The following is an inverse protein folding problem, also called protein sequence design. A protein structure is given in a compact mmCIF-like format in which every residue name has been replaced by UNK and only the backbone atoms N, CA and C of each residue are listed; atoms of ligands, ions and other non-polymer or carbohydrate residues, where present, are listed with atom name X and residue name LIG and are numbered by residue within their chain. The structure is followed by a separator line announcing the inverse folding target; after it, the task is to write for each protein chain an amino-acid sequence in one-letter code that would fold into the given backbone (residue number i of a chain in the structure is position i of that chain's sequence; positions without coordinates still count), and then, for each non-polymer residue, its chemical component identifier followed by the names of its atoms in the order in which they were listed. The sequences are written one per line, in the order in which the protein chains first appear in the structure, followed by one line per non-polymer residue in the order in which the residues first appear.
data_IF_251509479645
#
_entry.id   IF_251509479645
#
_cell.length_a   1.000
_cell.length_b   1.000
_cell.length_c   1.000
_cell.angle_alpha   90.00
_cell.angle_beta   90.00
_cell.angle_gamma   90.00
#
_symmetry.space_group_name_H-M   'P 1'
#
loop_
_entity.id
_entity.type
_entity.pdbx_description
1 polymer ?
#
# COMPACT_ATOMS: atom_id res chain seq x y z
N UNK A 1 -9.36 -13.64 14.46
CA UNK A 1 -8.16 -13.05 14.02
C UNK A 1 -6.83 -13.44 13.58
N UNK A 2 -6.64 -13.32 12.12
CA UNK A 2 -5.55 -13.96 11.73
C UNK A 2 -3.96 -13.39 11.57
N UNK A 3 -3.12 -13.60 12.26
CA UNK A 3 -2.01 -12.99 12.12
C UNK A 3 -0.94 -13.56 10.93
N UNK A 4 -0.27 -12.88 9.97
CA UNK A 4 0.33 -13.24 9.05
C UNK A 4 1.80 -12.35 9.79
N UNK A 5 2.81 -13.53 9.53
CA UNK A 5 3.93 -13.34 10.10
C UNK A 5 5.70 -13.86 9.71
N UNK A 6 6.19 -13.66 9.06
CA UNK A 6 7.31 -13.83 8.69
C UNK A 6 8.45 -14.50 9.57
N UNK A 7 8.12 -13.83 11.17
CA UNK A 7 9.06 -14.06 12.33
C UNK A 7 9.07 -14.14 13.30
N UNK A 8 7.54 -14.43 13.28
CA UNK A 8 6.85 -14.40 14.47
C UNK A 8 6.67 -16.35 15.03
N UNK A 9 6.93 -16.64 14.35
CA UNK A 9 6.72 -18.43 14.59
C UNK A 9 6.90 -19.28 16.01
N UNK A 10 7.79 -18.69 16.27
CA UNK A 10 8.68 -19.16 17.73
C UNK A 10 8.26 -18.51 19.00
N UNK A 11 7.68 -17.44 19.18
CA UNK A 11 7.07 -16.62 19.68
C UNK A 11 5.44 -16.97 20.32
N UNK A 12 4.75 -17.26 19.29
CA UNK A 12 3.40 -17.76 19.39
C UNK A 12 3.33 -19.19 19.58
N UNK A 13 4.49 -20.16 19.06
CA UNK A 13 4.50 -21.57 19.62
C UNK A 13 4.45 -21.81 20.85
N UNK A 14 4.93 -20.86 21.88
CA UNK A 14 4.53 -20.80 23.32
C UNK A 14 3.45 -20.09 23.93
N UNK A 15 2.72 -19.59 22.91
CA UNK A 15 1.45 -18.95 24.23
C UNK A 15 0.36 -19.95 24.46
N UNK A 16 0.36 -21.29 23.72
CA UNK A 16 -0.94 -22.08 23.72
C UNK A 16 -1.82 -21.66 22.84
N UNK A 17 -2.83 -22.62 22.63
CA UNK A 17 -4.29 -22.43 22.17
C UNK A 17 -5.04 -20.99 22.09
N UNK A 18 -4.31 -20.23 21.90
CA UNK A 18 -5.30 -19.04 22.41
C UNK A 18 -6.72 -19.32 21.35
N UNK A 19 -7.96 -19.11 21.42
CA UNK A 19 -9.21 -19.55 20.56
C UNK A 19 -8.92 -18.39 19.79
N UNK A 20 -9.48 -18.35 18.72
CA UNK A 20 -9.77 -17.57 17.35
C UNK A 20 -8.55 -16.67 17.01
N UNK A 21 -7.46 -17.63 17.13
CA UNK A 21 -6.41 -17.33 16.14
C UNK A 21 -5.56 -18.05 15.33
N UNK A 22 -5.64 -17.99 14.20
CA UNK A 22 -5.34 -18.54 12.84
C UNK A 22 -3.90 -18.38 12.79
N UNK A 23 -2.82 -19.15 12.54
CA UNK A 23 -1.17 -18.62 12.74
C UNK A 23 -0.93 -19.00 11.10
N UNK A 24 -0.57 -18.33 10.19
CA UNK A 24 -0.38 -18.50 9.07
C UNK A 24 1.59 -18.36 8.95
N UNK A 25 2.15 -19.44 8.37
CA UNK A 25 3.89 -19.14 8.18
C UNK A 25 4.19 -19.24 6.89
N UNK A 26 3.66 -17.99 6.50
CA UNK A 26 4.39 -17.76 4.43
C UNK A 26 4.39 -16.29 4.03
N UNK A 27 4.88 -15.96 3.24
CA UNK A 27 5.85 -15.31 2.84
C UNK A 27 3.89 -14.18 2.44
N UNK A 28 4.22 -12.80 3.63
CA UNK A 28 2.93 -11.76 2.96
C UNK A 28 2.69 -11.66 1.38
N UNK A 29 3.99 -11.64 1.27
CA UNK A 29 4.10 -10.76 -0.29
C UNK A 29 3.21 -12.06 -1.74
N UNK A 30 3.21 -13.28 -0.80
CA UNK A 30 2.84 -14.18 -1.87
C UNK A 30 1.44 -15.08 -1.23
N UNK A 31 0.92 -14.33 -0.14
CA UNK A 31 -0.01 -15.17 0.74
C UNK A 31 -1.42 -14.80 -0.24
N UNK A 32 -2.34 -15.85 -0.45
CA UNK A 32 -3.37 -15.64 -1.30
C UNK A 32 -4.18 -14.88 -0.36
N UNK A 33 -4.60 -13.74 -0.48
CA UNK A 33 -5.61 -12.88 0.64
C UNK A 33 -6.86 -12.65 -0.37
N UNK A 34 -7.35 -13.56 -1.22
CA UNK A 34 -8.75 -14.30 -1.67
C UNK A 34 -9.40 -15.25 -1.09
N UNK A 35 -9.04 -15.52 0.28
CA UNK A 35 -9.36 -16.36 1.40
C UNK A 35 -10.04 -15.86 2.13
N UNK A 36 -9.69 -14.24 2.34
CA UNK A 36 -10.59 -13.31 3.73
C UNK A 36 -11.73 -12.77 3.18
N UNK A 37 -12.36 -14.11 4.22
CA UNK A 37 -13.77 -14.20 3.85
C UNK A 37 -14.67 -12.87 4.68
N UNK A 38 -15.80 -12.07 4.35
CA UNK A 38 -16.31 -11.55 5.22
C UNK A 38 -15.81 -10.15 4.79
N UNK A 39 -17.13 -8.89 5.13
CA UNK A 39 -16.89 -7.71 4.49
C UNK A 39 -15.89 -6.74 4.93
N UNK A 40 -15.25 -6.82 6.24
CA UNK A 40 -14.37 -6.15 6.92
C UNK A 40 -13.13 -6.63 7.67
N UNK A 41 -12.16 -5.75 7.21
CA UNK A 41 -10.49 -7.06 7.87
C UNK A 41 -10.10 -5.22 8.35
N UNK A 42 -9.24 -5.37 9.06
CA UNK A 42 -8.27 -4.57 10.07
C UNK A 42 -6.68 -4.97 9.82
N UNK A 43 -5.83 -4.48 8.89
CA UNK A 43 -4.65 -5.10 8.99
C UNK A 43 -4.13 -3.99 10.13
N UNK A 44 -3.01 -4.88 10.74
CA UNK A 44 -2.08 -4.21 12.24
C UNK A 44 -1.05 -5.02 11.72
N UNK A 45 -0.04 -3.89 11.85
CA UNK A 45 1.11 -4.47 11.49
C UNK A 45 2.87 -3.80 11.81
N UNK A 46 3.81 -4.72 12.25
CA UNK A 46 4.89 -3.76 12.39
C UNK A 46 5.40 -4.28 10.48
N UNK A 47 5.49 -3.48 9.65
CA UNK A 47 5.91 -3.50 8.41
C UNK A 47 7.46 -3.50 8.22
N UNK A 48 7.98 -4.87 8.11
CA UNK A 48 9.72 -5.00 7.71
C UNK A 48 10.17 -3.69 6.74
N UNK A 49 11.31 -3.00 6.92
CA UNK A 49 11.38 -2.13 6.25
C UNK A 49 11.72 -2.53 5.13
N UNK A 50 12.03 -3.23 4.40
CA UNK A 50 12.62 -3.67 2.76
C UNK A 50 11.46 -3.81 2.25
N UNK A 51 10.20 -4.34 2.83
CA UNK A 51 9.47 -4.68 1.90
C UNK A 51 7.76 -4.07 2.37
N UNK A 52 7.95 -3.23 3.63
CA UNK A 52 6.37 -3.05 3.89
C UNK A 52 5.44 -1.88 3.18
N UNK A 53 6.40 -0.75 2.92
CA UNK A 53 6.01 -0.35 1.27
C UNK A 53 5.49 -1.44 0.51
N UNK A 54 5.48 -1.88 -0.23
CA UNK A 54 5.63 -2.98 -1.26
C UNK A 54 4.33 -3.68 -0.82
N UNK A 55 4.33 -4.62 0.33
CA UNK A 55 3.01 -4.88 1.15
C UNK A 55 1.99 -4.54 1.14
N UNK A 56 2.27 -2.51 1.40
CA UNK A 56 1.24 -1.61 2.14
C UNK A 56 0.59 -1.58 0.90
N UNK A 57 1.22 -1.37 -0.03
CA UNK A 57 0.89 -0.97 -1.91
C UNK A 57 -0.35 -2.07 -2.13
N UNK A 58 0.19 -3.24 -1.73
CA UNK A 58 -0.69 -4.24 -2.76
C UNK A 58 -1.91 -4.44 -1.86
N UNK A 59 -2.14 -4.65 -0.56
CA UNK A 59 -2.87 -4.68 0.20
C UNK A 59 -4.29 -3.75 -0.39
N UNK A 60 -3.23 -2.24 0.06
CA UNK A 60 -4.63 -1.09 -1.01
C UNK A 60 -4.79 -1.62 -2.29
N UNK A 61 -4.18 -2.07 -3.03
CA UNK A 61 -4.60 -2.27 -4.56
C UNK A 61 -5.62 -3.43 -5.10
N UNK A 62 -5.09 -4.84 -4.10
CA UNK A 62 -5.27 -5.88 -4.63
C UNK A 62 -6.45 -6.50 -3.81
N UNK A 63 -6.38 -6.05 -2.17
CA UNK A 63 -7.35 -6.26 -0.85
C UNK A 63 -8.54 -5.39 -1.04
N UNK A 64 -9.58 -5.52 -1.37
CA UNK A 64 -10.34 -4.91 -0.54
C UNK A 64 -11.32 -5.10 0.00
N UNK A 65 -11.10 -5.95 1.09
CA UNK A 65 -11.91 -6.43 1.89
C UNK A 65 -11.12 -5.55 3.14
N UNK A 66 -9.67 -5.30 3.25
CA UNK A 66 -9.14 -4.24 4.03
C UNK A 66 -9.37 -3.27 4.08
N UNK A 67 -10.10 -2.82 4.92
CA UNK A 67 -11.17 -1.56 5.37
C UNK A 67 -10.11 -0.30 6.31
N UNK A 68 -9.47 -1.25 6.41
CA UNK A 68 -8.58 0.00 7.80
C UNK A 68 -7.67 -1.37 8.15
N UNK A 69 -5.85 -0.23 8.14
CA UNK A 69 -4.56 -0.59 8.17
C UNK A 69 -4.10 0.62 9.56
N UNK A 70 -3.38 -0.65 9.96
CA UNK A 70 -2.97 -0.03 11.64
C UNK A 70 -1.59 -0.07 11.20
N UNK A 71 -0.67 0.67 10.50
CA UNK A 71 0.91 0.23 10.53
C UNK A 71 1.90 0.91 11.31
N UNK A 72 3.10 0.04 11.09
CA UNK A 72 4.22 1.05 11.74
C UNK A 72 5.28 1.17 10.69
N UNK A 73 5.57 2.15 10.12
CA UNK A 73 6.46 2.37 8.66
C UNK A 73 7.96 3.19 9.06
N UNK A 74 8.92 3.17 8.54
CA UNK A 74 9.63 4.13 8.47
C UNK A 74 9.23 5.77 8.12
N UNK A 75 9.77 6.00 9.25
CA UNK A 75 9.32 7.41 8.92
C UNK A 75 9.16 8.75 7.88
N UNK A 76 9.94 7.98 7.23
CA UNK A 76 10.34 8.89 6.09
C UNK A 76 9.25 7.91 4.97
N UNK A 77 8.63 6.75 4.71
CA UNK A 77 7.56 6.27 4.18
C UNK A 77 6.04 6.86 4.94
N UNK A 78 6.05 7.22 6.15
CA UNK A 78 4.77 7.45 6.80
C UNK A 78 4.76 9.20 6.04
N UNK A 79 5.51 10.02 6.58
CA UNK A 79 5.56 11.53 5.33
C UNK A 79 5.14 11.55 4.61
N UNK A 80 5.57 10.27 3.41
CA UNK A 80 5.27 10.27 2.19
C UNK A 80 4.00 9.89 2.11
N UNK A 81 3.12 8.58 2.52
CA UNK A 81 1.83 8.90 2.91
C UNK A 81 0.88 9.76 3.05
N UNK A 82 1.19 10.80 4.19
CA UNK A 82 0.07 11.83 4.35
C UNK A 82 0.63 12.78 3.36
N UNK A 83 1.77 13.03 2.68
CA UNK A 83 2.08 14.22 2.14
C UNK A 83 1.01 15.08 1.30
N UNK A 84 1.29 16.28 1.22
CA UNK A 84 0.25 17.02 0.55
C UNK A 84 0.99 17.55 -0.99
N UNK A 85 0.07 17.64 -1.84
CA UNK A 85 0.44 18.59 -3.43
C UNK A 85 1.62 19.43 -2.74
N UNK A 86 2.44 20.01 -3.62
CA UNK A 86 3.50 20.96 -3.23
C UNK A 86 4.70 20.61 -2.23
N UNK A 87 4.62 19.51 -1.60
CA UNK A 87 5.30 19.26 -0.51
C UNK A 87 6.78 18.50 -1.44
N UNK A 88 7.63 18.11 -0.51
CA UNK A 88 8.96 17.63 -0.80
C UNK A 88 8.82 15.71 -0.60
N UNK A 89 7.92 15.68 -0.33
CA UNK A 89 7.48 14.41 0.20
C UNK A 89 6.47 13.70 -0.89
N UNK A 90 5.54 14.61 -1.43
CA UNK A 90 4.87 14.26 -2.14
C UNK A 90 5.28 13.35 -3.62
N UNK A 91 4.54 12.26 -3.85
CA UNK A 91 4.78 11.21 -4.99
C UNK A 91 3.59 10.52 -5.68
N UNK A 92 4.16 9.28 -6.14
CA UNK A 92 2.90 8.24 -6.08
C UNK A 92 2.80 7.95 -5.11
N UNK A 93 3.47 7.39 -4.02
CA UNK A 93 2.45 6.72 -2.75
C UNK A 93 1.54 7.39 -2.35
N UNK A 94 2.00 8.98 -1.99
CA UNK A 94 0.71 10.63 -1.52
C UNK A 94 -0.30 9.74 -2.46
N UNK A 95 -0.17 9.65 -3.86
CA UNK A 95 -1.16 9.84 -4.92
C UNK A 95 -2.25 8.80 -4.47
N UNK A 96 -1.51 7.40 -4.15
CA UNK A 96 -2.25 6.10 -4.00
C UNK A 96 -2.91 6.17 -2.12
N UNK A 97 -2.42 6.84 -1.14
CA UNK A 97 -3.12 7.30 -0.24
C UNK A 97 -4.32 8.22 -0.39
N UNK A 98 -3.87 8.96 -0.88
CA UNK A 98 -5.47 10.14 -1.68
C UNK A 98 -6.39 9.82 -2.20
N UNK A 99 -5.84 8.53 -3.30
CA UNK A 99 -7.51 8.04 -3.75
C UNK A 99 -8.28 6.86 -2.86
N UNK A 100 -7.25 6.00 -2.34
CA UNK A 100 -7.73 4.65 -1.85
C UNK A 100 -7.94 4.82 -0.26
N UNK A 101 -7.85 6.06 0.18
CA UNK A 101 -7.52 5.99 1.48
C UNK A 101 -7.46 7.24 2.30
N UNK A 102 -8.06 7.47 3.67
CA UNK A 102 -7.74 8.28 4.36
C UNK A 102 -6.88 7.87 5.60
N UNK A 103 -5.64 9.20 5.19
CA UNK A 103 -4.77 8.36 6.06
C UNK A 103 -4.15 9.53 7.29
N UNK A 104 -4.14 9.38 8.34
CA UNK A 104 -3.22 10.24 9.27
C UNK A 104 -2.24 9.14 10.41
N UNK A 105 -1.01 10.29 10.29
CA UNK A 105 0.11 9.89 11.10
C UNK A 105 -0.76 9.74 12.85
N UNK A 106 -0.33 9.01 13.63
CA UNK A 106 -0.46 8.58 15.12
C UNK A 106 0.08 9.28 16.00
N UNK A 107 1.34 8.54 16.14
CA UNK A 107 2.74 9.11 16.58
C UNK A 107 4.01 8.66 16.03
N UNK A 108 5.06 9.11 16.95
CA UNK A 108 6.46 8.29 16.08
C UNK A 108 6.92 7.71 17.89
N UNK A 109 7.34 6.13 17.42
CA UNK A 109 8.00 5.46 18.29
C UNK A 109 9.44 5.63 18.58
N UNK A 110 9.95 6.16 19.34
CA UNK A 110 10.83 6.17 19.73
C UNK A 110 12.42 4.80 19.19
N UNK A 111 13.09 4.67 18.81
CA UNK A 111 14.53 4.02 18.20
C UNK A 111 14.67 3.36 19.91
N UNK A 112 14.67 3.84 21.19
CA UNK A 112 14.88 3.09 21.93
C UNK A 112 13.51 1.52 22.54
N UNK A 113 12.73 1.86 21.76
CA UNK A 113 11.39 0.95 21.83
C UNK A 113 12.06 -0.32 21.37
N UNK A 114 13.17 -0.44 20.72
CA UNK A 114 13.71 -1.64 20.22
C UNK A 114 15.02 -2.18 20.37
N UNK A 115 15.10 -3.65 20.03
CA UNK A 115 16.39 -3.97 20.24
C UNK A 115 16.16 -5.50 19.21
N UNK A 116 17.52 -5.31 17.95
CA UNK A 116 18.48 -3.89 18.43
C UNK A 116 17.82 -3.18 17.62
N UNK A 117 18.72 -1.18 18.13
CA UNK A 117 18.00 -0.26 18.11
C UNK A 117 18.04 0.16 16.01
N UNK A 118 16.91 0.20 15.68
CA UNK A 118 17.23 0.83 14.34
C UNK A 118 17.80 2.41 14.08
N UNK A 119 18.43 2.12 13.32
CA UNK A 119 19.04 3.65 12.31
C UNK A 119 17.84 4.85 12.33
N UNK A 120 16.81 4.26 11.86
CA UNK A 120 15.64 5.60 11.59
C UNK A 120 14.78 5.44 12.42
N UNK A 121 14.01 6.32 12.62
CA UNK A 121 12.85 6.55 13.44
C UNK A 121 11.39 6.00 12.44
N UNK A 122 10.59 5.13 13.47
CA UNK A 122 9.68 4.55 13.38
C UNK A 122 8.26 5.16 13.36
N UNK A 123 7.43 5.12 12.59
CA UNK A 123 5.80 6.46 12.76
C UNK A 123 4.87 5.45 12.58
N UNK A 124 4.10 5.65 13.50
CA UNK A 124 2.70 4.42 13.04
C UNK A 124 1.49 5.66 12.56
N UNK A 125 1.10 5.11 11.36
CA UNK A 125 0.02 5.62 10.27
C UNK A 125 -1.33 4.96 10.30
N UNK A 126 -2.24 5.13 10.21
CA UNK A 126 -3.94 4.96 10.27
C UNK A 126 -3.99 5.20 8.93
N UNK A 127 -4.41 4.52 7.94
CA UNK A 127 -5.27 4.32 6.49
C UNK A 127 -6.77 4.10 6.90
N UNK A 128 -7.53 4.24 6.80
CA UNK A 128 -8.37 4.11 6.64
C UNK A 128 -9.35 4.20 5.07
N UNK A 129 -9.52 3.10 4.24
CA UNK A 129 -10.41 2.80 2.96
C UNK A 129 -11.63 3.82 2.42
N UNK A 130 -11.68 4.73 1.61
CA UNK A 130 -12.37 5.59 1.18
C UNK A 130 -13.19 4.83 -0.26
N UNK A 131 -14.40 4.57 -0.53
CA UNK A 131 -14.98 4.04 -1.73
C UNK A 131 -15.61 5.29 -2.38
N UNK A 132 -15.15 6.28 -2.25
CA UNK A 132 -16.24 7.64 -2.74
C UNK A 132 -16.21 7.60 -4.57
N UNK A 133 -15.13 6.83 -5.04
CA UNK A 133 -14.36 6.78 -6.33
C UNK A 133 -14.52 5.29 -7.32
N UNK A 134 -15.40 4.97 -7.73
CA UNK A 134 -15.20 3.85 -8.91
C UNK A 134 -13.55 3.40 -8.64
N UNK A 135 -13.38 2.32 -8.51
CA UNK A 135 -12.11 1.56 -8.32
C UNK A 135 -11.66 1.39 -9.51
N UNK A 136 -11.95 1.56 -10.79
CA UNK A 136 -11.35 1.44 -12.10
C UNK A 136 -10.84 2.80 -12.53
N UNK A 137 -11.32 3.44 -11.99
CA UNK A 137 -10.59 4.95 -12.14
C UNK A 137 -9.68 5.47 -11.57
N UNK A 138 -9.76 5.26 -9.88
CA UNK A 138 -8.39 5.10 -8.88
C UNK A 138 -7.60 4.14 -9.44
N UNK A 139 -7.69 3.52 -9.57
CA UNK A 139 -6.54 2.54 -10.69
C UNK A 139 -5.46 3.05 -11.55
N UNK A 140 -6.47 3.55 -12.53
CA UNK A 140 -6.24 4.54 -13.46
C UNK A 140 -5.55 5.30 -13.20
N UNK A 141 -5.81 6.15 -12.48
CA UNK A 141 -5.45 7.29 -11.79
C UNK A 141 -4.02 7.09 -11.32
N UNK A 142 -4.03 6.02 -10.51
CA UNK A 142 -2.49 5.37 -9.70
C UNK A 142 -1.42 5.32 -10.93
N UNK A 143 -1.98 4.85 -11.92
CA UNK A 143 -1.12 4.13 -12.54
C UNK A 143 -0.26 4.83 -13.70
N UNK A 144 -0.99 6.36 -14.17
CA UNK A 144 -0.48 7.76 -14.50
C UNK A 144 0.80 8.16 -13.53
N UNK A 145 0.11 7.97 -12.20
CA UNK A 145 0.73 8.83 -11.33
C UNK A 145 2.37 7.88 -10.86
N UNK A 146 2.11 6.66 -11.16
CA UNK A 146 3.40 5.98 -11.07
C UNK A 146 4.35 6.44 -12.24
N UNK A 147 3.95 6.39 -13.36
CA UNK A 147 4.72 7.07 -14.56
C UNK A 147 4.88 8.69 -14.18
N UNK A 148 3.96 9.19 -13.94
CA UNK A 148 4.50 10.65 -14.11
C UNK A 148 5.39 10.70 -13.08
N UNK A 149 5.92 10.27 -11.90
CA UNK A 149 6.74 10.44 -10.70
C UNK A 149 8.15 9.56 -11.02
N UNK A 150 8.33 9.03 -12.10
CA UNK A 150 9.41 8.07 -12.24
C UNK A 150 10.41 9.02 -12.81
N UNK A 151 9.78 10.35 -13.46
CA UNK A 151 10.35 11.26 -14.15
C UNK A 151 10.09 12.68 -13.51
N UNK A 152 10.27 13.11 -11.94
CA UNK A 152 10.09 14.19 -11.29
C UNK A 152 10.38 15.17 -11.99
N UNK A 153 11.34 15.12 -12.89
CA UNK A 153 12.23 16.70 -13.07
C UNK A 153 11.80 16.75 -14.56
N UNK A 154 10.65 16.14 -15.53
CA UNK A 154 10.73 16.35 -16.60
C UNK A 154 9.00 17.18 -16.43
N UNK A 155 8.61 17.45 -17.40
CA UNK A 155 7.62 18.27 -18.04
C UNK A 155 6.33 17.50 -17.60
N UNK A 156 5.61 17.31 -17.18
CA UNK A 156 4.36 16.34 -17.20
C UNK A 156 4.00 15.55 -18.42
N UNK A 157 3.84 16.42 -19.59
CA UNK A 157 3.59 15.90 -21.05
C UNK A 157 4.72 14.81 -21.55
N UNK A 158 5.90 15.39 -21.17
CA UNK A 158 7.31 14.73 -21.78
C UNK A 158 7.29 13.09 -20.61
N UNK A 159 6.95 13.52 -19.34
CA UNK A 159 6.80 11.67 -18.81
C UNK A 159 5.49 10.92 -19.39
N UNK A 160 4.71 11.42 -19.38
CA UNK A 160 3.44 10.46 -19.86
C UNK A 160 3.54 10.26 -21.63
N UNK A 161 4.62 10.95 -22.09
CA UNK A 161 4.45 10.69 -23.80
C UNK A 161 4.37 9.15 -24.73
N UNK A 162 4.97 7.71 -24.01
CA UNK A 162 5.26 6.75 -24.09
C UNK A 162 3.90 6.61 -23.73
N UNK A 163 3.69 6.46 -22.07
CA UNK A 163 1.94 6.16 -21.80
C UNK A 163 0.99 6.61 -22.74
N UNK A 164 0.95 7.56 -23.24
CA UNK A 164 -0.13 8.47 -24.32
C UNK A 164 -0.09 7.74 -25.52
N UNK A 165 1.32 7.34 -25.90
CA UNK A 165 0.99 6.61 -27.57
C UNK A 165 0.58 5.60 -27.09
N UNK A 166 0.93 4.42 -26.14
CA UNK A 166 0.62 3.91 -26.12
C UNK A 166 -1.15 3.07 -25.90
N UNK A 167 -1.62 4.22 -24.68
CA UNK A 167 -2.96 3.91 -24.67
C UNK A 167 -3.94 4.49 -26.12
N UNK A 168 -3.12 5.24 -27.04
CA UNK A 168 -3.84 5.67 -28.50
C UNK A 168 -4.01 4.63 -29.37
N UNK A 169 -2.63 4.06 -29.37
CA UNK A 169 -2.38 2.89 -30.08
C UNK A 169 -3.75 1.51 -29.50
N UNK A 170 -4.02 1.42 -28.32
CA UNK A 170 -4.82 -0.15 -27.99
C UNK A 170 -6.37 0.89 -28.00
N UNK A 171 -6.80 2.03 -28.07
CA UNK A 171 -7.68 2.67 -28.58
C UNK A 171 -8.23 2.94 -30.00
N UNK A 172 -7.14 3.04 -30.87
CA UNK A 172 -7.18 2.90 -32.06
C UNK A 172 -7.58 0.92 -32.75
N UNK A 173 -6.73 0.22 -32.47
CA UNK A 173 -6.65 -1.07 -32.55
C UNK A 173 -8.67 -1.67 -31.82
N UNK A 174 -8.79 -1.52 -31.04
CA UNK A 174 -10.25 -1.50 -30.68
C UNK A 174 -11.75 -1.34 -31.18
N UNK A 175 -11.31 0.05 -32.27
CA UNK A 175 -11.87 0.73 -32.83
C UNK A 175 -11.89 -0.04 -34.37
N UNK A 176 -10.77 -0.40 -35.12
CA UNK A 176 -10.94 -1.54 -36.00
C UNK A 176 -11.55 -3.10 -35.70
N UNK A 177 -11.16 -3.40 -34.95
CA UNK A 177 -11.70 -4.95 -34.54
C UNK A 177 -13.56 -4.87 -34.16
N UNK A 178 -14.18 -3.87 -34.28
CA UNK A 178 -15.63 -3.17 -34.24
C UNK A 178 -16.12 -3.13 -35.49
N UNK A 179 -15.51 -3.20 -36.41
CA UNK A 179 -16.31 -2.85 -37.90
C UNK A 179 -16.29 -4.21 -38.53
N UNK A 180 -15.77 -5.50 -38.30
CA UNK A 180 -15.87 -6.91 -38.87
C UNK A 180 -16.84 -7.63 -38.44
#
# INVERSE_FOLDING_TARGET
THCISSAASDVYKRQGDVPNIEIINEDAMDYDYSQLTGPWWIMVGNLPYNIGTRLLVKLITEVPQIHRYVVMLQDEVAERIVAKPDTKQYGSLSVLSSLFTNSKIQFNVSKNCFEPKPKILSTVVTLQRETLIDEDMRMKAFEISKVAFQQKRKKIKTALKDYIDAVSYTHLRAHETSLH
#
